data_IF_263569513347
#
_entry.id   IF_263569513347
#
_cell.length_a   1.000
_cell.length_b   1.000
_cell.length_c   1.000
_cell.angle_alpha   90.00
_cell.angle_beta   90.00
_cell.angle_gamma   90.00
#
_symmetry.space_group_name_H-M   'P 1'
#
loop_
_entity.id
_entity.type
_entity.pdbx_description
1 polymer ?
#
# COMPACT_ATOMS: atom_id res chain seq x y z
N UNK A 1 4.36 -17.76 -0.20
CA UNK A 1 3.62 -17.28 -2.11
C UNK A 1 3.58 -16.08 -1.81
N UNK A 2 3.29 -15.10 -1.40
CA UNK A 2 3.36 -13.57 -1.85
C UNK A 2 5.20 -13.11 -1.56
N UNK A 3 5.84 -13.52 -0.66
CA UNK A 3 7.41 -12.85 -0.91
C UNK A 3 8.12 -13.53 -2.37
N UNK A 4 7.73 -15.10 -2.88
CA UNK A 4 8.19 -15.34 -3.68
C UNK A 4 8.19 -14.81 -4.83
N UNK A 5 7.19 -14.30 -5.06
CA UNK A 5 6.03 -14.31 -6.45
C UNK A 5 6.57 -12.77 -7.06
N UNK A 6 7.27 -12.20 -5.39
CA UNK A 6 7.62 -10.44 -5.73
C UNK A 6 9.20 -10.66 -6.01
N UNK A 7 10.02 -11.87 -6.25
CA UNK A 7 11.32 -11.28 -6.26
C UNK A 7 11.63 -11.52 -7.59
N UNK A 8 10.93 -12.36 -8.72
CA UNK A 8 11.66 -12.54 -9.78
C UNK A 8 10.93 -11.61 -10.87
N UNK A 9 9.57 -11.44 -10.57
CA UNK A 9 8.60 -10.38 -11.67
C UNK A 9 8.62 -8.81 -11.75
N UNK A 10 8.90 -8.00 -12.29
CA UNK A 10 8.38 -6.25 -12.10
C UNK A 10 7.08 -6.38 -11.48
N UNK A 11 7.25 -5.80 -10.13
CA UNK A 11 5.57 -5.53 -9.50
C UNK A 11 5.07 -5.11 -9.97
N UNK A 12 4.40 -4.30 -10.99
CA UNK A 12 3.65 -3.63 -12.06
C UNK A 12 3.28 -5.09 -12.98
N UNK A 13 3.88 -6.45 -13.24
CA UNK A 13 3.83 -7.02 -13.68
C UNK A 13 3.05 -8.09 -13.45
N UNK A 14 3.23 -8.45 -12.00
CA UNK A 14 2.84 -9.21 -11.10
C UNK A 14 1.30 -9.26 -10.53
N UNK A 15 1.19 -7.42 -10.10
CA UNK A 15 -0.18 -7.09 -9.58
C UNK A 15 -0.94 -6.32 -10.90
N UNK A 16 -0.46 -6.88 -12.60
CA UNK A 16 -1.35 -5.87 -13.92
C UNK A 16 -2.57 -6.84 -13.26
N UNK A 17 -3.65 -6.22 -13.50
CA UNK A 17 -5.00 -7.43 -13.71
C UNK A 17 -5.28 -8.54 -14.55
N UNK A 18 -5.51 -9.57 -14.46
CA UNK A 18 -5.20 -10.26 -15.18
C UNK A 18 -3.96 -11.68 -14.72
N UNK A 19 -2.92 -11.36 -14.20
CA UNK A 19 -2.09 -11.84 -13.83
C UNK A 19 -2.18 -13.13 -12.06
N UNK A 20 -3.28 -12.19 -11.51
CA UNK A 20 -3.31 -13.34 -10.42
C UNK A 20 -4.63 -12.92 -10.11
N UNK A 21 -4.86 -14.47 -10.66
CA UNK A 21 -6.86 -14.56 -10.53
C UNK A 21 -7.60 -13.83 -8.75
N UNK A 22 -6.65 -14.43 -8.09
CA UNK A 22 -7.22 -14.17 -6.37
C UNK A 22 -7.31 -12.99 -5.92
N UNK A 23 -6.02 -12.25 -6.21
CA UNK A 23 -5.80 -10.86 -6.56
C UNK A 23 -6.68 -9.82 -7.02
N UNK A 24 -6.87 -10.31 -8.43
CA UNK A 24 -8.17 -9.85 -9.06
C UNK A 24 -9.66 -9.88 -8.06
N UNK A 25 -10.25 -10.87 -7.80
CA UNK A 25 -10.94 -11.44 -7.11
C UNK A 25 -11.21 -10.82 -5.67
N UNK A 26 -10.20 -10.23 -4.95
CA UNK A 26 -9.86 -9.87 -3.99
C UNK A 26 -10.49 -8.33 -4.19
N UNK A 27 -9.70 -7.72 -5.28
CA UNK A 27 -10.11 -6.42 -5.63
C UNK A 27 -11.63 -6.04 -6.12
N UNK A 28 -12.03 -7.23 -6.58
CA UNK A 28 -13.65 -7.10 -7.30
C UNK A 28 -14.61 -7.26 -5.83
N UNK A 29 -14.05 -7.97 -4.99
CA UNK A 29 -14.94 -8.09 -3.99
C UNK A 29 -14.79 -7.26 -3.19
N UNK A 30 -13.98 -6.09 -2.84
CA UNK A 30 -13.72 -5.27 -2.14
C UNK A 30 -14.04 -3.94 -3.06
N UNK A 31 -14.65 -3.83 -3.84
CA UNK A 31 -15.11 -3.23 -4.60
C UNK A 31 -16.79 -3.36 -4.87
N UNK A 32 -17.06 -4.44 -4.58
CA UNK A 32 -18.65 -4.55 -4.68
C UNK A 32 -19.05 -4.30 -3.24
N UNK A 33 -18.02 -4.73 -2.49
CA UNK A 33 -18.39 -4.52 -0.86
C UNK A 33 -18.58 -2.77 -0.80
N UNK A 34 -17.53 -1.84 -1.62
CA UNK A 34 -17.68 -0.60 -1.16
C UNK A 34 -18.79 0.20 -1.74
N UNK A 35 -19.57 -0.60 -2.73
CA UNK A 35 -21.20 0.03 -3.01
C UNK A 35 -22.35 0.52 -1.49
N UNK A 36 -22.21 -0.55 -0.93
CA UNK A 36 -22.64 -0.62 0.62
C UNK A 36 -22.02 0.14 1.67
N UNK A 37 -20.64 0.32 1.47
CA UNK A 37 -19.91 0.81 2.75
C UNK A 37 -18.77 1.44 2.79
N UNK A 38 -18.77 2.29 1.36
CA UNK A 38 -17.08 2.82 1.03
C UNK A 38 -16.72 3.69 2.32
N UNK A 39 -17.33 4.17 3.13
CA UNK A 39 -16.40 5.46 4.14
C UNK A 39 -16.03 4.29 5.30
N UNK A 40 -16.76 3.03 5.32
CA UNK A 40 -16.26 1.77 6.41
C UNK A 40 -14.91 1.52 5.93
N UNK A 41 -14.71 0.94 4.26
CA UNK A 41 -13.98 0.47 3.57
C UNK A 41 -13.14 1.47 3.50
N UNK A 42 -12.78 2.04 3.00
CA UNK A 42 -12.05 3.31 2.78
C UNK A 42 -11.16 3.80 4.00
N UNK A 43 -11.77 3.96 5.36
CA UNK A 43 -11.44 3.56 6.87
C UNK A 43 -10.53 2.49 7.12
N UNK A 44 -11.06 1.20 6.80
CA UNK A 44 -9.85 0.78 7.11
C UNK A 44 -8.68 0.32 6.00
N UNK A 45 -8.85 0.82 4.83
CA UNK A 45 -8.04 0.94 3.72
C UNK A 45 -7.02 1.99 4.43
N UNK A 46 -7.42 3.09 4.87
CA UNK A 46 -5.98 3.80 5.20
C UNK A 46 -6.01 3.58 6.48
N UNK A 47 -6.31 2.80 7.83
CA UNK A 47 -5.37 2.12 8.44
C UNK A 47 -4.57 1.25 8.38
N UNK A 48 -4.93 0.27 7.26
CA UNK A 48 -3.86 -0.60 6.76
C UNK A 48 -2.71 0.01 6.59
N UNK A 49 -3.40 1.11 5.36
CA UNK A 49 -1.91 1.66 4.62
C UNK A 49 -0.56 2.71 5.75
N UNK A 50 -1.50 2.95 6.97
CA UNK A 50 -0.59 3.20 8.05
C UNK A 50 0.19 2.40 8.76
N UNK A 51 -0.22 1.19 9.08
CA UNK A 51 0.55 0.29 9.59
C UNK A 51 1.43 -0.70 8.90
N UNK A 52 0.96 -0.20 7.34
CA UNK A 52 2.06 -1.25 7.04
C UNK A 52 3.65 0.12 6.38
N UNK A 53 3.08 1.60 6.21
CA UNK A 53 4.20 2.26 6.54
C UNK A 53 4.70 2.67 7.79
N UNK A 54 4.41 1.72 8.66
CA UNK A 54 5.40 1.59 10.46
C UNK A 54 4.92 2.95 11.29
N UNK A 55 4.02 3.57 10.75
CA UNK A 55 3.93 5.05 11.61
C UNK A 55 3.00 4.64 12.87
N UNK A 56 3.24 3.26 13.40
CA UNK A 56 2.89 2.99 14.84
C UNK A 56 3.56 1.89 15.48
N UNK A 57 4.87 1.84 14.94
CA UNK A 57 5.78 1.09 15.72
C UNK A 57 6.83 1.63 15.61
N UNK A 58 6.74 3.05 16.36
CA UNK A 58 8.17 3.39 17.34
C UNK A 58 8.70 2.43 18.30
N UNK A 59 7.85 1.85 19.30
CA UNK A 59 8.21 1.38 20.14
C UNK A 59 8.82 -0.64 20.35
N UNK A 60 9.96 -0.43 20.46
CA UNK A 60 10.66 -1.61 21.47
C UNK A 60 11.55 -2.89 20.36
N UNK A 61 12.71 -2.52 19.98
CA UNK A 61 13.50 -2.58 21.66
C UNK A 61 15.14 -2.53 20.80
N UNK A 62 15.58 -1.39 21.14
CA UNK A 62 16.78 -1.51 20.99
C UNK A 62 17.65 -2.54 21.68
N UNK A 63 18.14 -3.79 20.74
CA UNK A 63 18.83 -4.59 21.06
C UNK A 63 20.25 -4.30 20.49
N UNK A 64 21.30 -3.97 21.53
CA UNK A 64 22.74 -4.02 20.29
C UNK A 64 23.16 -5.67 20.74
N UNK A 65 23.19 -6.11 19.53
CA UNK A 65 23.99 -7.38 18.80
C UNK A 65 24.84 -7.19 18.09
N UNK A 66 26.23 -7.00 18.88
CA UNK A 66 27.82 -7.24 18.16
C UNK A 66 27.58 -8.29 16.86
N UNK A 67 27.40 -8.00 15.64
CA UNK A 67 27.57 -8.84 14.88
C UNK A 67 28.14 -7.88 13.28
N UNK A 68 29.38 -8.49 12.71
CA UNK A 68 30.40 -8.04 11.76
C UNK A 68 29.00 -7.83 10.76
N UNK A 69 28.11 -6.93 10.41
CA UNK A 69 27.79 -7.13 9.26
C UNK A 69 28.60 -6.39 7.95
N UNK A 70 28.36 -7.07 6.38
CA UNK A 70 29.11 -6.63 5.55
C UNK A 70 28.13 -5.50 4.75
N UNK A 71 29.09 -4.24 4.60
CA UNK A 71 27.91 -3.49 3.82
C UNK A 71 27.15 -4.11 3.01
N UNK A 72 26.92 -5.01 2.40
CA UNK A 72 26.34 -5.29 1.14
C UNK A 72 24.89 -5.86 1.91
N UNK A 73 25.13 -6.51 3.10
CA UNK A 73 23.96 -6.81 3.52
C UNK A 73 23.41 -5.77 3.81
N UNK A 74 23.85 -4.96 4.54
CA UNK A 74 22.47 -3.58 4.47
C UNK A 74 22.31 -3.00 3.26
N UNK A 75 23.03 -2.62 2.19
CA UNK A 75 22.25 -2.76 1.12
C UNK A 75 20.96 -3.39 0.78
N UNK A 76 21.45 -4.73 0.64
CA UNK A 76 20.25 -5.47 0.23
C UNK A 76 19.15 -5.96 0.65
N UNK A 77 19.36 -5.27 2.21
CA UNK A 77 17.91 -5.38 2.84
C UNK A 77 17.46 -3.55 2.87
N UNK A 78 18.12 -2.63 2.84
CA UNK A 78 17.51 -1.29 2.07
C UNK A 78 17.15 -1.70 0.57
N UNK A 79 17.27 -2.40 -0.16
CA UNK A 79 16.51 -2.66 -1.00
C UNK A 79 14.83 -3.39 -1.36
N UNK A 80 15.22 -3.92 -0.32
CA UNK A 80 14.34 -4.98 -0.19
C UNK A 80 13.18 -4.21 0.45
N UNK A 81 13.54 -3.28 1.27
CA UNK A 81 12.56 -2.28 2.34
C UNK A 81 11.49 -1.71 0.94
N UNK A 82 12.26 -0.92 0.20
CA UNK A 82 11.85 0.20 -0.81
C UNK A 82 11.10 -0.90 -1.54
N UNK A 83 11.52 -2.05 -2.12
CA UNK A 83 10.78 -2.63 -2.82
C UNK A 83 9.15 -2.96 -2.19
N UNK A 84 9.24 -3.28 -0.96
CA UNK A 84 7.89 -3.68 -0.20
C UNK A 84 7.28 -2.29 -0.12
N UNK A 85 8.15 -1.05 0.03
CA UNK A 85 7.13 -0.13 0.14
C UNK A 85 6.11 0.73 -0.87
N UNK A 86 6.82 0.17 -2.13
CA UNK A 86 6.57 0.45 -3.45
C UNK A 86 5.20 -0.95 -3.88
N UNK A 87 5.57 -1.91 -3.09
CA UNK A 87 4.65 -3.10 -2.97
C UNK A 87 3.32 -2.38 -2.73
N UNK A 88 3.01 -2.16 -1.35
CA UNK A 88 2.04 -1.59 -0.47
C UNK A 88 1.51 -0.46 -1.28
N UNK A 89 2.62 0.82 -1.87
CA UNK A 89 1.67 1.67 -2.36
C UNK A 89 0.83 1.66 -3.25
N UNK A 90 1.40 0.22 -4.03
CA UNK A 90 0.50 -0.25 -5.78
C UNK A 90 -0.73 -0.92 -5.18
N UNK A 91 -0.22 -1.82 -4.11
CA UNK A 91 -1.71 -2.49 -3.77
C UNK A 91 -3.01 -1.52 -3.36
N UNK A 92 -2.57 -0.97 -2.28
CA UNK A 92 -3.14 0.74 -2.09
C UNK A 92 -3.72 1.11 -2.99
N UNK A 93 -2.90 1.70 -3.90
CA UNK A 93 -3.23 2.43 -4.98
C UNK A 93 -4.28 1.81 -5.90
N UNK A 94 -4.26 0.53 -5.94
CA UNK A 94 -4.84 -0.36 -7.20
C UNK A 94 -6.30 -0.10 -6.26
N UNK A 95 -6.41 -0.67 -5.00
CA UNK A 95 -7.68 -0.89 -4.37
C UNK A 95 -8.38 0.50 -3.94
N UNK A 96 -7.37 1.45 -3.53
CA UNK A 96 -7.95 3.17 -3.79
C UNK A 96 -8.93 3.31 -4.87
N UNK A 97 -8.32 3.02 -6.27
CA UNK A 97 -8.88 3.32 -7.64
C UNK A 97 -10.30 2.75 -8.05
N UNK A 98 -10.55 1.18 -7.63
CA UNK A 98 -11.74 0.51 -7.43
C UNK A 98 -12.77 0.77 -6.40
N UNK A 99 -12.21 1.43 -5.31
CA UNK A 99 -13.44 1.73 -4.39
C UNK A 99 -14.29 2.98 -4.56
N UNK A 100 -12.96 4.14 -5.05
CA UNK A 100 -13.12 5.69 -5.30
C UNK A 100 -14.38 5.13 -7.08
N UNK A 101 -14.28 4.30 -7.69
CA UNK A 101 -15.50 4.93 -8.52
C UNK A 101 -16.59 4.51 -8.12
N UNK A 102 -17.18 4.56 -6.69
CA UNK A 102 -18.54 4.05 -5.64
C UNK A 102 -19.04 5.53 -5.59
N UNK A 103 -17.76 6.56 -5.89
CA UNK A 103 -18.41 8.12 -4.82
C UNK A 103 -19.50 8.26 -5.98
N UNK A 104 -19.78 8.24 -6.49
CA UNK A 104 -21.06 9.20 -7.66
C UNK A 104 -22.59 8.41 -6.72
N UNK A 105 -22.04 7.08 -5.94
CA UNK A 105 -23.28 6.46 -5.46
C UNK A 105 -23.68 7.30 -4.04
N UNK A 106 -22.50 7.72 -3.27
CA UNK A 106 -22.68 8.01 -1.77
C UNK A 106 -21.47 9.68 -2.16
N UNK A 107 -22.02 10.62 -1.98
CA UNK A 107 -21.23 11.98 -1.93
C UNK A 107 -20.36 11.75 -0.25
N UNK A 108 -19.15 11.37 -0.87
CA UNK A 108 -18.35 11.38 0.48
C UNK A 108 -18.13 12.13 1.40
N UNK A 109 -17.68 11.96 2.73
CA UNK A 109 -16.97 13.31 3.59
C UNK A 109 -16.59 13.99 3.19
N UNK A 110 -16.57 15.08 3.46
CA UNK A 110 -15.08 16.08 3.26
C UNK A 110 -13.68 15.67 3.68
N UNK A 111 -14.02 14.92 5.00
CA UNK A 111 -12.52 14.24 5.75
C UNK A 111 -12.09 13.20 5.21
N UNK A 112 -13.00 12.18 4.23
CA UNK A 112 -12.17 11.16 3.75
C UNK A 112 -11.69 11.59 2.41
N UNK A 113 -12.19 12.67 2.10
CA UNK A 113 -11.75 13.06 0.26
C UNK A 113 -10.59 13.56 0.54
N UNK A 114 -10.18 14.79 1.89
CA UNK A 114 -9.19 15.27 1.91
C UNK A 114 -7.72 14.44 2.55
N UNK A 115 -8.08 13.13 3.02
CA UNK A 115 -7.68 11.51 3.45
C UNK A 115 -7.21 10.83 2.39
N UNK A 116 -7.77 10.71 1.29
CA UNK A 116 -7.33 10.14 0.05
C UNK A 116 -6.45 11.31 -0.84
N UNK A 117 -6.78 12.70 -0.85
CA UNK A 117 -5.81 13.53 -1.41
C UNK A 117 -4.69 13.66 -0.66
N UNK A 118 -4.10 13.54 0.94
CA UNK A 118 -3.09 13.39 1.53
C UNK A 118 -2.59 12.19 1.12
N UNK A 119 -2.71 10.96 0.95
CA UNK A 119 -2.00 10.08 0.78
C UNK A 119 -1.68 9.61 -1.01
N UNK A 120 -2.33 9.89 -1.67
CA UNK A 120 -2.29 10.04 -3.16
C UNK A 120 -1.43 10.87 -3.49
N UNK A 121 -1.15 11.76 -2.40
CA UNK A 121 -0.19 13.05 -2.86
C UNK A 121 1.03 12.88 -1.87
N UNK A 122 1.41 12.06 -1.03
CA UNK A 122 2.16 12.19 0.12
C UNK A 122 3.55 11.66 -0.53
N UNK A 123 3.68 11.17 -1.93
CA UNK A 123 4.87 10.64 -2.36
C UNK A 123 5.15 11.90 -3.50
N UNK A 124 4.31 12.50 -3.84
CA UNK A 124 4.22 13.87 -4.84
C UNK A 124 5.42 14.94 -4.05
N UNK A 125 6.37 15.01 -3.88
CA UNK A 125 7.66 15.81 -3.87
C UNK A 125 7.35 17.26 -4.94
N UNK A 126 7.00 17.98 -4.38
CA UNK A 126 6.91 19.31 -5.47
C UNK A 126 8.28 19.51 -5.59
N UNK A 127 9.08 19.37 -6.97
CA UNK A 127 10.31 19.49 -7.08
C UNK A 127 9.74 21.37 -7.35
N UNK A 128 10.34 22.22 -6.74
CA UNK A 128 10.86 23.44 -7.33
C UNK A 128 12.27 23.38 -7.95
N UNK A 129 11.16 23.68 -9.48
CA UNK A 129 12.04 24.00 -10.77
C UNK A 129 12.62 25.86 -10.79
#
# INVERSE_FOLDING_TARGET
MFVFFLQEKPLTKSLQRGEDHQFDQLISTMSSLAEYCLPSILRTLFDWYKRQNGLEDESHEYRPRANTKSKNDEQQKDYLMERRDLAIDFIFSLVLIEVLKQIPLHPLLDGLIQEVINLAFKHFKYKEG
#
